data_IF_894967543041
#
_entry.id   IF_894967543041
#
_cell.length_a   1.000
_cell.length_b   1.000
_cell.length_c   1.000
_cell.angle_alpha   90.00
_cell.angle_beta   90.00
_cell.angle_gamma   90.00
#
_symmetry.space_group_name_H-M   'P 1'
#
loop_
_entity.id
_entity.type
_entity.pdbx_description
1 polymer ?
#
# COMPACT_ATOMS: atom_id res chain seq x y z
N UNK A 1 21.61 -10.41 -4.15
CA UNK A 1 21.18 -9.35 -4.93
C UNK A 1 21.80 -8.09 -4.17
N UNK A 2 22.23 -6.91 -5.28
CA UNK A 2 22.49 -6.00 -4.43
C UNK A 2 21.37 -5.22 -3.79
N UNK A 3 22.03 -3.80 -3.23
CA UNK A 3 20.51 -3.09 -2.67
C UNK A 3 19.72 -2.25 -4.05
N UNK A 4 20.76 -1.69 -5.25
CA UNK A 4 20.30 -1.53 -5.87
C UNK A 4 18.97 -2.01 -6.74
N UNK A 5 19.94 -3.22 -6.98
CA UNK A 5 18.88 -4.40 -7.85
C UNK A 5 17.41 -5.05 -7.10
N UNK A 6 17.52 -4.71 -5.75
CA UNK A 6 16.14 -4.86 -4.63
C UNK A 6 15.27 -3.99 -4.98
N UNK A 7 15.69 -2.55 -4.84
CA UNK A 7 14.38 -1.04 -5.09
C UNK A 7 14.72 -1.24 -6.16
N UNK A 8 14.87 -1.70 -7.46
CA UNK A 8 14.21 -1.73 -9.23
C UNK A 8 13.73 -2.83 -8.80
N UNK A 9 13.23 -3.82 -8.27
CA UNK A 9 12.36 -5.43 -8.26
C UNK A 9 11.04 -4.75 -7.41
N UNK A 10 11.39 -3.70 -5.99
CA UNK A 10 10.44 -3.28 -5.60
C UNK A 10 9.12 -3.38 -6.39
N UNK A 11 8.73 -2.06 -7.55
CA UNK A 11 7.68 -2.05 -7.59
C UNK A 11 6.97 -3.25 -8.15
N UNK A 12 7.80 -3.97 -8.42
CA UNK A 12 7.57 -5.36 -8.99
C UNK A 12 6.52 -5.88 -8.29
N UNK A 13 7.10 -6.40 -6.91
CA UNK A 13 6.79 -6.86 -5.39
C UNK A 13 5.60 -6.23 -5.21
N UNK A 14 5.63 -4.80 -5.07
CA UNK A 14 4.10 -4.09 -4.89
C UNK A 14 2.95 -4.63 -5.64
N UNK A 15 3.32 -4.13 -6.74
CA UNK A 15 2.22 -4.57 -8.07
C UNK A 15 1.47 -5.96 -7.70
N UNK A 16 2.57 -6.72 -7.38
CA UNK A 16 2.14 -8.07 -6.74
C UNK A 16 1.13 -8.34 -5.46
N UNK A 17 1.50 -7.42 -4.57
CA UNK A 17 0.48 -7.45 -3.59
C UNK A 17 -0.75 -6.47 -4.15
N UNK A 18 -0.55 -5.42 -4.42
CA UNK A 18 -1.84 -4.46 -5.05
C UNK A 18 -2.80 -5.82 -6.11
N UNK A 19 -2.17 -6.69 -6.91
CA UNK A 19 -3.23 -7.13 -7.89
C UNK A 19 -3.66 -8.62 -6.78
N UNK A 20 -3.31 -8.75 -5.71
CA UNK A 20 -4.37 -9.81 -5.25
C UNK A 20 -5.11 -8.45 -4.56
N UNK A 21 -4.97 -7.41 -3.81
CA UNK A 21 -6.47 -6.51 -3.91
C UNK A 21 -7.59 -6.25 -4.68
N UNK A 22 -6.68 -5.80 -5.76
CA UNK A 22 -8.00 -5.72 -6.75
C UNK A 22 -8.48 -6.61 -7.57
N UNK A 23 -8.02 -8.04 -7.20
CA UNK A 23 -8.90 -8.68 -7.74
C UNK A 23 -10.19 -9.44 -7.07
N UNK A 24 -9.48 -9.36 -5.05
CA UNK A 24 -10.38 -9.70 -4.09
C UNK A 24 -11.33 -9.11 -3.09
N UNK A 25 -10.42 -7.46 -3.62
CA UNK A 25 -11.05 -6.46 -2.66
C UNK A 25 -12.63 -6.38 -2.89
N UNK A 26 -13.39 -6.35 -4.17
CA UNK A 26 -14.71 -6.11 -4.33
C UNK A 26 -15.35 -7.17 -3.36
N UNK A 27 -15.03 -8.36 -3.15
CA UNK A 27 -15.95 -9.79 -2.96
C UNK A 27 -15.55 -9.45 -1.32
N UNK A 28 -14.71 -9.32 -0.61
CA UNK A 28 -14.39 -8.91 0.55
C UNK A 28 -14.97 -7.83 0.59
N UNK A 29 -15.06 -6.49 0.17
CA UNK A 29 -16.23 -5.32 0.50
C UNK A 29 -18.14 -5.95 0.52
N UNK A 30 -17.93 -6.71 -0.28
CA UNK A 30 -19.24 -6.89 -0.62
C UNK A 30 -19.51 -7.80 0.55
N UNK A 31 -19.43 -8.86 1.11
CA UNK A 31 -18.97 -9.76 2.12
C UNK A 31 -19.58 -8.52 3.62
N UNK A 32 -18.32 -7.45 3.56
CA UNK A 32 -18.20 -6.84 4.74
C UNK A 32 -19.94 -5.81 4.74
N UNK A 33 -19.46 -5.61 3.80
CA UNK A 33 -21.55 -4.39 3.60
C UNK A 33 -23.12 -5.48 4.14
N UNK A 34 -22.47 -6.84 3.83
CA UNK A 34 -23.58 -7.72 4.82
C UNK A 34 -23.23 -7.76 6.39
N UNK A 35 -22.25 -7.36 6.38
CA UNK A 35 -21.71 -8.32 7.95
C UNK A 35 -22.20 -6.45 8.45
N UNK A 36 -21.77 -5.68 8.19
CA UNK A 36 -22.24 -4.00 8.82
C UNK A 36 -22.28 -2.91 7.71
N UNK A 37 -23.96 -3.55 8.23
CA UNK A 37 -24.66 -2.76 6.96
C UNK A 37 -24.91 -0.98 7.14
N UNK A 38 -25.04 -0.69 7.81
CA UNK A 38 -24.79 0.85 8.89
C UNK A 38 -23.49 1.35 8.36
N UNK A 39 -22.49 0.69 7.82
CA UNK A 39 -21.19 1.49 7.67
C UNK A 39 -21.26 2.12 6.50
N UNK A 40 -20.76 3.29 6.88
CA UNK A 40 -20.86 4.23 5.32
C UNK A 40 -19.69 4.32 4.55
N UNK A 41 -18.60 4.30 5.33
CA UNK A 41 -17.36 4.47 4.65
C UNK A 41 -17.46 2.87 3.62
N UNK A 42 -18.00 1.91 3.55
CA UNK A 42 -17.99 0.85 2.72
C UNK A 42 -18.51 1.30 1.47
N UNK A 43 -19.44 2.39 1.85
CA UNK A 43 -20.38 2.72 0.54
C UNK A 43 -19.35 3.90 0.13
N UNK A 44 -18.92 3.90 0.22
CA UNK A 44 -17.64 4.85 -0.84
C UNK A 44 -16.97 3.80 -2.21
N UNK A 45 -16.37 2.73 -1.11
CA UNK A 45 -16.04 1.72 -2.26
C UNK A 45 -16.34 1.50 -3.36
N UNK A 46 -15.47 1.71 -4.76
CA UNK A 46 -15.96 1.76 -6.20
C UNK A 46 -14.51 0.66 -6.52
N UNK A 47 -14.91 -0.12 -7.24
CA UNK A 47 -13.36 -1.16 -7.89
C UNK A 47 -13.03 0.25 -8.82
N UNK A 48 -13.88 1.11 -9.60
CA UNK A 48 -12.85 2.39 -10.49
C UNK A 48 -12.22 2.86 -9.57
N UNK A 49 -12.75 3.67 -8.40
CA UNK A 49 -11.33 4.47 -7.28
C UNK A 49 -10.70 4.02 -7.03
N UNK A 50 -11.01 2.55 -6.52
CA UNK A 50 -9.45 1.82 -5.78
C UNK A 50 -8.60 1.65 -6.76
N UNK A 51 -8.76 1.23 -8.30
CA UNK A 51 -7.67 1.25 -9.09
C UNK A 51 -7.17 2.39 -9.68
N UNK A 52 -7.75 3.16 -9.53
CA UNK A 52 -7.74 4.75 -9.46
C UNK A 52 -6.09 4.91 -8.82
N UNK A 53 -6.73 4.83 -7.64
CA UNK A 53 -5.24 5.41 -6.77
C UNK A 53 -4.59 3.99 -6.07
N UNK A 54 -4.57 2.70 -6.49
CA UNK A 54 -3.34 1.82 -7.12
C UNK A 54 -2.54 2.08 -8.08
N UNK A 55 -3.11 2.87 -9.38
CA UNK A 55 -1.98 3.31 -10.24
C UNK A 55 -1.52 5.04 -9.58
N UNK A 56 -2.27 5.37 -8.96
CA UNK A 56 -1.84 7.04 -8.46
C UNK A 56 -0.34 6.34 -7.67
N UNK A 57 -0.48 5.35 -6.58
CA UNK A 57 0.18 5.10 -5.57
C UNK A 57 2.03 4.29 -6.23
N UNK A 58 1.54 3.53 -7.04
CA UNK A 58 2.12 3.26 -8.09
C UNK A 58 3.32 4.25 -8.93
N UNK A 59 2.61 5.41 -9.46
CA UNK A 59 3.62 6.21 -10.23
C UNK A 59 4.43 6.94 -9.33
N UNK A 60 3.46 7.34 -7.69
CA UNK A 60 4.21 7.80 -6.93
C UNK A 60 5.67 7.02 -6.55
N UNK A 61 5.40 5.74 -6.45
CA UNK A 61 6.54 4.84 -6.21
C UNK A 61 7.64 5.00 -7.26
N UNK A 62 6.97 4.53 -8.59
CA UNK A 62 8.10 4.79 -9.61
C UNK A 62 8.66 6.22 -9.59
N UNK A 63 8.07 7.34 -9.58
CA UNK A 63 8.69 8.64 -9.34
C UNK A 63 9.45 8.82 -8.44
N UNK A 64 9.18 8.46 -6.73
CA UNK A 64 10.36 8.41 -6.01
C UNK A 64 11.63 7.09 -6.24
N UNK A 65 11.19 6.29 -6.94
CA UNK A 65 12.58 5.50 -7.26
C UNK A 65 13.60 6.36 -8.43
N UNK A 66 12.99 6.92 -9.42
CA UNK A 66 13.82 7.44 -10.30
C UNK A 66 14.23 8.89 -9.79
N UNK A 67 13.68 9.42 -8.81
CA UNK A 67 14.56 10.56 -8.01
C UNK A 67 15.59 10.05 -7.46
N UNK A 68 15.08 8.95 -6.72
CA UNK A 68 16.17 8.14 -5.69
C UNK A 68 17.52 7.94 -6.12
N UNK A 69 17.53 7.60 -7.42
CA UNK A 69 18.38 6.70 -8.55
C UNK A 69 19.23 8.04 -8.96
N UNK A 70 18.42 9.72 -9.52
CA UNK A 70 18.38 10.69 -10.51
C UNK A 70 19.64 11.10 -9.41
N UNK A 71 19.20 11.60 -8.04
CA UNK A 71 20.07 11.60 -6.91
C UNK A 71 20.76 11.19 -6.25
N UNK A 72 21.12 9.90 -6.61
CA UNK A 72 22.00 8.82 -5.52
C UNK A 72 21.72 8.90 -4.31
N UNK A 73 20.36 8.74 -3.54
CA UNK A 73 20.09 9.12 -2.39
C UNK A 73 18.92 8.09 -2.62
N UNK A 74 19.28 7.27 -1.68
CA UNK A 74 17.52 6.00 -1.70
C UNK A 74 16.74 6.36 0.00
N UNK A 75 17.22 7.04 0.62
CA UNK A 75 16.73 7.73 2.07
C UNK A 75 14.95 7.67 1.94
N UNK A 76 14.32 8.53 0.84
CA UNK A 76 12.87 8.51 0.98
C UNK A 76 12.63 6.95 0.68
N UNK A 77 13.05 6.79 -0.42
CA UNK A 77 12.34 5.59 -1.21
C UNK A 77 12.56 4.48 -0.38
N UNK A 78 13.83 4.05 0.66
CA UNK A 78 13.51 3.15 1.84
C UNK A 78 12.35 3.69 2.53
N UNK A 79 11.70 4.79 3.10
CA UNK A 79 10.81 5.21 4.03
C UNK A 79 9.73 4.63 3.37
N UNK A 80 9.81 5.09 1.82
CA UNK A 80 8.48 4.01 1.25
C UNK A 80 8.08 2.35 1.16
N UNK A 81 9.61 1.85 1.50
CA UNK A 81 9.26 0.38 1.14
C UNK A 81 9.08 -0.49 2.86
N UNK A 82 9.84 0.44 3.85
CA UNK A 82 9.32 0.12 5.14
C UNK A 82 8.05 0.51 5.61
N UNK A 83 7.16 1.78 5.32
CA UNK A 83 6.04 2.32 5.02
C UNK A 83 4.97 1.01 4.28
N UNK A 84 5.53 0.31 3.38
CA UNK A 84 4.83 -0.97 2.92
C UNK A 84 4.89 -1.81 3.90
N UNK A 85 5.88 -2.77 3.76
CA UNK A 85 6.19 -3.18 5.28
C UNK A 85 4.94 -3.21 6.77
N UNK A 86 4.41 -1.35 6.98
CA UNK A 86 3.95 -0.93 7.73
C UNK A 86 2.60 -1.28 7.61
N UNK A 87 1.97 -1.59 6.34
CA UNK A 87 0.74 -1.21 5.61
C UNK A 87 0.51 -2.96 5.59
N UNK A 88 1.20 -3.76 4.84
CA UNK A 88 0.81 -5.14 5.40
C UNK A 88 1.06 -5.46 6.59
N UNK A 89 1.24 -5.30 7.54
CA UNK A 89 0.97 -5.53 8.82
C UNK A 89 -0.04 -4.63 9.67
N UNK A 90 -0.70 -3.84 8.70
CA UNK A 90 -1.89 -3.25 9.40
C UNK A 90 -3.20 -4.06 8.34
N UNK A 91 -2.90 -4.90 7.07
CA UNK A 91 -3.54 -6.33 6.88
C UNK A 91 -3.40 -7.51 8.04
N UNK A 92 -2.51 -7.73 8.66
CA UNK A 92 -2.80 -8.67 9.47
C UNK A 92 -3.78 -8.34 10.63
N UNK A 93 -3.23 -7.20 11.12
CA UNK A 93 -4.24 -6.48 12.27
C UNK A 93 -5.36 -6.75 12.11
N UNK A 94 -6.08 -6.24 10.81
CA UNK A 94 -7.89 -6.48 9.97
C UNK A 94 -7.70 -7.31 9.92
N UNK A 95 -7.17 -8.65 9.60
CA UNK A 95 -7.86 -9.97 9.68
C UNK A 95 -7.66 -10.71 11.03
N UNK A 96 -6.90 -10.34 12.06
CA UNK A 96 -7.31 -10.86 13.31
C UNK A 96 -8.44 -10.43 13.70
N UNK A 97 -9.30 -8.71 13.93
CA UNK A 97 -9.71 -8.11 14.11
C UNK A 97 -11.05 -8.64 13.40
N UNK A 98 -10.96 -8.29 11.87
CA UNK A 98 -12.26 -9.11 11.48
C UNK A 98 -12.34 -10.39 11.55
N UNK A 99 -11.76 -10.89 11.94
CA UNK A 99 -11.73 -12.40 11.78
C UNK A 99 -11.87 -13.06 10.11
N UNK A 100 -11.52 -12.51 9.69
CA UNK A 100 -11.68 -12.79 8.12
C UNK A 100 -10.67 -12.21 7.36
N UNK A 101 -9.96 -13.43 6.21
CA UNK A 101 -9.20 -12.91 5.24
C UNK A 101 -9.13 -11.65 4.44
N UNK A 102 -8.06 -10.38 4.66
CA UNK A 102 -8.31 -9.49 4.49
C UNK A 102 -7.31 -9.17 2.94
N UNK A 103 -7.73 -9.45 1.82
CA UNK A 103 -6.87 -8.87 0.52
C UNK A 103 -5.22 -8.07 0.51
N UNK A 104 -4.83 -8.73 0.08
CA UNK A 104 -3.30 -8.24 -0.02
C UNK A 104 -2.45 -8.75 1.31
N UNK A 105 -3.02 -9.74 2.30
CA UNK A 105 -1.97 -10.04 2.63
C UNK A 105 -1.20 -11.35 2.60
N UNK A 106 -1.65 -12.04 1.91
CA UNK A 106 -0.38 -13.63 1.47
C UNK A 106 0.36 -12.80 0.47
N UNK A 107 0.17 -11.97 -0.12
CA UNK A 107 1.15 -11.76 -1.15
C UNK A 107 1.78 -10.45 -0.45
N UNK A 108 1.33 -9.82 0.39
CA UNK A 108 1.94 -8.85 0.85
C UNK A 108 2.87 -9.52 2.43
N UNK A 109 2.78 -10.81 2.84
CA UNK A 109 3.67 -11.26 4.08
C UNK A 109 4.83 -11.86 2.62
N UNK A 110 4.78 -12.39 1.58
CA UNK A 110 5.68 -12.78 0.92
C UNK A 110 6.75 -11.57 0.71
N UNK A 111 5.92 -10.45 0.01
CA UNK A 111 6.53 -9.52 -0.99
C UNK A 111 7.78 -9.08 0.37
N UNK A 112 6.77 -8.46 1.64
CA UNK A 112 7.40 -7.70 3.19
C UNK A 112 8.64 -8.78 3.41
N UNK A 113 8.43 -9.91 3.57
CA UNK A 113 9.54 -11.03 3.92
C UNK A 113 10.47 -10.80 3.11
N UNK A 114 10.62 -10.72 2.00
CA UNK A 114 11.62 -10.65 0.75
C UNK A 114 12.17 -9.50 0.98
N UNK A 115 11.31 -8.17 1.21
CA UNK A 115 12.21 -6.99 1.29
C UNK A 115 12.95 -6.55 2.51
N UNK A 116 12.40 -7.32 3.83
CA UNK A 116 13.25 -7.38 4.56
C UNK A 116 14.75 -8.38 4.34
N UNK A 117 14.43 -9.11 3.79
CA UNK A 117 15.57 -9.66 3.67
C UNK A 117 16.41 -9.18 2.99
N UNK A 118 16.36 -8.38 2.00
CA UNK A 118 16.89 -7.70 1.04
C UNK A 118 17.39 -6.06 1.33
N UNK A 119 16.67 -5.66 2.26
CA UNK A 119 16.59 -4.35 3.10
C UNK A 119 17.96 -4.04 3.50
N UNK A 120 18.65 -3.41 3.22
CA UNK A 120 20.37 -3.14 4.04
C UNK A 120 19.98 -3.20 5.81
N UNK A 121 20.83 -3.82 6.12
CA UNK A 121 20.72 -4.46 7.43
C UNK A 121 21.66 -3.29 8.45
N UNK A 122 21.87 -2.33 7.68
CA UNK A 122 22.47 -0.77 8.46
C UNK A 122 21.52 0.15 8.19
N UNK A 123 20.23 0.17 8.31
CA UNK A 123 18.88 1.20 8.34
C UNK A 123 19.04 1.58 9.77
N UNK A 124 19.57 3.34 9.23
CA UNK A 124 19.43 3.98 11.02
C UNK A 124 18.09 3.66 11.26
N UNK A 125 17.87 3.72 12.74
CA UNK A 125 16.93 3.33 13.81
C UNK A 125 15.96 4.94 13.17
N UNK A 126 16.21 5.64 12.69
CA UNK A 126 15.33 7.18 12.49
C UNK A 126 14.52 6.67 11.27
N UNK A 127 14.79 5.99 10.24
CA UNK A 127 14.04 5.36 9.18
C UNK A 127 13.00 4.97 9.70
N UNK A 128 12.73 4.45 10.63
CA UNK A 128 11.58 3.52 11.15
C UNK A 128 10.52 4.72 11.33
N UNK A 129 10.88 5.64 12.35
CA UNK A 129 10.29 6.88 12.60
C UNK A 129 9.67 7.65 11.47
N UNK A 130 10.50 7.91 10.51
CA UNK A 130 9.96 8.80 9.15
C UNK A 130 9.50 7.97 8.39
N UNK A 131 8.93 6.41 8.70
CA UNK A 131 8.42 5.19 7.48
C UNK A 131 7.26 5.08 8.18
N UNK A 132 6.85 5.26 9.60
CA UNK A 132 5.44 6.01 10.28
C UNK A 132 5.04 7.05 9.66
N UNK A 133 5.75 8.56 9.71
CA UNK A 133 5.23 9.32 8.85
C UNK A 133 4.67 9.11 7.55
N UNK A 134 5.63 8.77 6.93
CA UNK A 134 5.13 8.57 5.26
C UNK A 134 4.00 7.72 5.02
N UNK A 135 4.19 6.44 5.99
CA UNK A 135 2.32 5.68 5.98
C UNK A 135 1.59 6.73 6.16
N UNK A 136 1.60 7.30 7.66
CA UNK A 136 0.27 8.73 7.70
C UNK A 136 0.11 9.41 6.30
N UNK A 137 1.28 10.07 5.65
CA UNK A 137 1.23 10.71 4.37
C UNK A 137 0.64 10.10 3.43
N UNK A 138 0.76 8.65 2.99
CA UNK A 138 0.18 7.48 2.21
C UNK A 138 -1.72 7.82 2.54
N UNK A 139 -1.89 7.59 4.07
CA UNK A 139 -3.30 6.80 4.40
C UNK A 139 -3.81 8.40 3.84
N UNK A 140 -3.27 9.48 4.87
CA UNK A 140 -4.31 10.77 4.51
C UNK A 140 -4.10 11.13 2.18
N UNK A 141 -3.22 11.04 2.02
CA UNK A 141 -3.54 10.94 0.71
C UNK A 141 -4.42 10.30 -0.05
N UNK A 142 -4.60 8.60 0.47
CA UNK A 142 -5.65 7.95 -0.10
C UNK A 142 -7.38 8.48 0.49
N UNK A 143 -6.90 8.76 1.60
CA UNK A 143 -8.46 9.14 1.68
C UNK A 143 -9.11 10.54 1.56
N UNK A 144 -8.09 11.31 1.15
CA UNK A 144 -8.36 12.50 -0.06
C UNK A 144 -8.77 11.65 -1.63
N UNK A 145 -7.79 11.26 -2.22
CA UNK A 145 -8.16 10.45 -3.50
C UNK A 145 -9.44 10.00 -3.49
N UNK A 146 -10.15 8.88 -2.42
CA UNK A 146 -11.46 8.26 -2.23
C UNK A 146 -12.05 9.38 -1.97
N UNK A 147 -12.55 10.54 -1.20
CA UNK A 147 -13.01 11.68 -1.36
C UNK A 147 -13.62 11.92 -2.73
N UNK A 148 -12.24 13.08 -3.32
CA UNK A 148 -12.23 13.30 -4.36
C UNK A 148 -12.70 12.85 -5.72
N UNK A 149 -12.74 11.77 -5.74
CA UNK A 149 -13.20 10.05 -6.81
C UNK A 149 -14.26 10.03 -6.76
N UNK A 150 -15.15 10.07 -5.67
CA UNK A 150 -16.60 9.88 -5.12
C UNK A 150 -16.90 10.86 -5.39
N UNK A 151 -16.64 12.19 -5.12
CA UNK A 151 -17.15 13.23 -5.65
C UNK A 151 -17.46 13.63 -7.37
N UNK A 152 -16.93 12.99 -7.80
CA UNK A 152 -16.85 13.28 -9.80
C UNK A 152 -17.32 11.74 -9.47
N UNK A 153 -17.57 10.84 -9.74
CA UNK A 153 -18.14 9.76 -9.60
C UNK A 153 -20.09 9.56 -9.44
N UNK A 154 -20.40 10.60 -8.39
CA UNK A 154 -21.55 10.64 -8.22
C UNK A 154 -22.18 11.87 -8.81
N UNK A 155 -21.58 12.78 -9.89
CA UNK A 155 -22.21 13.91 -10.42
C UNK A 155 -22.23 13.57 -11.53
N UNK A 156 -21.97 12.17 -12.15
CA UNK A 156 -22.94 11.33 -13.01
C UNK A 156 -23.89 11.20 -12.90
#
# INVERSE_FOLDING_TARGET
MSPLQFYLLFPSLFMLHELEEIIWMPSFIKKLSTQFPNNRILSYYTPFAFNAIVLEQFLILLLSLFLSYWFNNYTIYTTIVIAYIYHVFGHLIQTIVLRNYVPGLLTGILTSWFSLYYLNPNIPIELFGYSLFTLLVIVLNLVVAFMILNKIYHKK
#
